data_IF_310789865792
#
_entry.id   IF_310789865792
#
_cell.length_a   1.000
_cell.length_b   1.000
_cell.length_c   1.000
_cell.angle_alpha   90.00
_cell.angle_beta   90.00
_cell.angle_gamma   90.00
#
_symmetry.space_group_name_H-M   'P 1'
#
loop_
_entity.id
_entity.type
_entity.pdbx_description
1 polymer ?
#
# COMPACT_ATOMS: atom_id res chain seq x y z
N UNK A 1 5.74 14.35 32.32
CA UNK A 1 5.21 13.42 31.66
C UNK A 1 6.11 13.40 30.10
N UNK A 2 5.76 12.41 29.90
CA UNK A 2 6.66 12.22 28.29
C UNK A 2 5.75 12.18 27.41
N UNK A 3 6.21 12.39 26.02
CA UNK A 3 4.76 12.98 24.76
C UNK A 3 4.22 11.49 24.33
N UNK A 4 4.35 10.31 25.04
CA UNK A 4 4.08 9.20 24.74
C UNK A 4 3.17 8.99 25.98
N UNK A 5 3.29 9.38 27.11
CA UNK A 5 1.90 9.37 28.27
C UNK A 5 1.30 9.87 27.81
N UNK A 6 1.53 11.74 27.15
CA UNK A 6 0.56 12.64 26.80
C UNK A 6 -0.38 11.82 25.50
N UNK A 7 0.02 11.28 24.63
CA UNK A 7 -0.44 10.50 23.85
C UNK A 7 -1.25 9.84 23.79
N UNK A 8 -1.11 8.73 24.71
CA UNK A 8 -1.66 8.07 25.49
C UNK A 8 -3.15 8.18 26.29
N UNK A 9 -2.49 9.38 27.25
CA UNK A 9 -3.96 10.15 27.73
C UNK A 9 -4.65 10.96 27.08
N UNK A 10 -4.66 11.57 25.64
CA UNK A 10 -5.12 12.14 24.81
C UNK A 10 -6.07 10.99 23.87
N UNK A 11 -5.60 10.00 23.63
CA UNK A 11 -6.43 8.36 23.16
C UNK A 11 -7.66 8.35 23.96
N UNK A 12 -7.21 8.21 25.50
CA UNK A 12 -8.38 7.49 26.01
C UNK A 12 -9.33 9.18 26.37
N UNK A 13 -9.34 10.23 26.46
CA UNK A 13 -9.50 11.12 26.68
C UNK A 13 -10.47 11.40 25.73
N UNK A 14 -10.20 11.36 24.53
CA UNK A 14 -10.76 11.59 23.06
C UNK A 14 -11.80 10.36 22.58
N UNK A 15 -11.52 9.03 23.07
CA UNK A 15 -11.79 8.21 22.56
C UNK A 15 -11.82 7.71 21.44
N UNK A 16 -10.11 7.60 21.40
CA UNK A 16 -9.38 7.67 20.10
C UNK A 16 -8.75 6.31 19.40
N UNK A 17 -8.38 5.62 18.73
CA UNK A 17 -7.78 5.16 18.15
C UNK A 17 -6.46 5.32 16.96
N UNK A 18 -5.33 5.09 16.89
CA UNK A 18 -4.29 5.19 16.50
C UNK A 18 -4.01 4.56 15.81
N UNK A 19 -4.14 4.38 14.27
CA UNK A 19 -3.57 3.39 13.69
C UNK A 19 -2.40 3.61 12.44
N UNK A 20 -1.63 3.20 12.75
CA UNK A 20 -0.32 3.91 11.92
C UNK A 20 0.22 2.66 10.70
N UNK A 21 0.73 3.43 9.34
CA UNK A 21 1.53 2.23 8.48
C UNK A 21 2.89 1.75 8.60
N UNK A 22 2.77 1.00 7.88
CA UNK A 22 4.22 -0.15 8.28
C UNK A 22 5.21 0.97 8.04
N UNK A 23 5.16 1.81 7.32
CA UNK A 23 5.97 2.49 6.52
C UNK A 23 6.49 3.47 7.43
N UNK A 24 5.48 4.03 8.94
CA UNK A 24 5.57 5.28 9.49
C UNK A 24 7.15 4.30 10.23
N UNK A 25 7.81 5.91 10.92
CA UNK A 25 8.95 6.08 11.99
C UNK A 25 9.06 5.10 12.95
N UNK A 26 9.97 4.07 13.62
CA UNK A 26 9.62 3.40 14.12
C UNK A 26 8.48 3.60 15.79
N UNK A 27 8.89 5.37 16.18
CA UNK A 27 8.43 5.87 17.09
C UNK A 27 7.07 6.10 17.21
N UNK A 28 6.29 5.96 15.91
CA UNK A 28 4.88 6.02 15.90
C UNK A 28 4.47 4.83 15.74
N UNK A 29 4.86 4.07 14.66
CA UNK A 29 4.66 2.21 15.20
C UNK A 29 4.36 1.56 16.48
N UNK A 30 5.64 1.75 17.74
CA UNK A 30 5.41 1.78 18.81
C UNK A 30 3.97 2.60 19.70
N UNK A 31 3.40 3.69 19.48
CA UNK A 31 2.68 4.04 19.88
C UNK A 31 1.21 3.43 19.34
N UNK A 32 1.08 2.85 18.24
CA UNK A 32 -0.32 3.24 17.73
C UNK A 32 -0.67 1.32 18.23
N UNK A 33 -2.29 1.73 18.51
CA UNK A 33 -3.00 0.15 18.61
C UNK A 33 -2.78 -0.66 17.35
N UNK A 34 -2.86 0.12 16.30
CA UNK A 34 -2.70 -0.89 15.43
C UNK A 34 -1.48 -0.71 13.97
N UNK A 35 -0.68 -1.61 13.59
CA UNK A 35 0.37 -1.36 12.89
C UNK A 35 -0.16 -2.17 11.25
N UNK A 36 -0.12 -1.57 9.93
CA UNK A 36 -0.26 -2.60 9.57
C UNK A 36 -0.04 -2.01 7.83
N UNK A 37 -0.85 -2.73 6.82
CA UNK A 37 -0.78 -1.87 5.13
C UNK A 37 -2.24 -1.43 5.13
N UNK A 38 -2.39 -1.00 4.40
CA UNK A 38 -3.56 0.19 3.46
C UNK A 38 -4.95 -0.70 3.81
N UNK A 39 -5.31 -2.11 3.33
CA UNK A 39 -6.18 -2.57 3.37
C UNK A 39 -6.16 -2.95 5.01
N UNK A 40 -5.00 -3.80 5.58
CA UNK A 40 -5.10 -4.48 6.97
C UNK A 40 -6.06 -3.04 7.79
N UNK A 41 -5.19 -1.53 7.81
CA UNK A 41 -5.98 -0.58 8.65
C UNK A 41 -7.31 0.05 8.36
N UNK A 42 -7.37 -0.27 7.01
CA UNK A 42 -9.10 0.13 6.81
C UNK A 42 -10.15 -0.72 7.26
N UNK A 43 -9.67 -2.42 6.97
CA UNK A 43 -10.78 -3.42 8.30
C UNK A 43 -10.57 -2.86 9.65
N UNK A 44 -9.62 -2.28 10.44
CA UNK A 44 -9.43 -2.35 11.45
C UNK A 44 -10.34 -0.69 11.91
N UNK A 45 -9.97 0.49 11.20
CA UNK A 45 -10.59 1.73 11.33
C UNK A 45 -12.38 1.21 11.46
N UNK A 46 -12.93 0.31 10.45
CA UNK A 46 -14.30 0.23 10.24
C UNK A 46 -14.67 -0.84 11.57
N UNK A 47 -13.77 -1.84 11.78
CA UNK A 47 -14.09 -2.75 13.11
C UNK A 47 -14.57 -1.91 14.05
N UNK A 48 -13.22 -0.91 14.67
CA UNK A 48 -13.21 0.14 15.49
C UNK A 48 -14.64 1.02 16.19
N UNK A 49 -14.68 0.32 17.22
CA UNK A 49 -16.09 1.29 17.86
C UNK A 49 -15.44 3.09 18.69
N UNK A 50 -13.96 3.12 18.38
CA UNK A 50 -13.44 4.53 18.69
C UNK A 50 -14.18 5.65 18.19
N UNK A 51 -14.77 6.84 18.82
CA UNK A 51 -15.63 7.94 17.90
C UNK A 51 -14.21 8.88 16.67
N UNK A 52 -13.42 8.55 17.60
CA UNK A 52 -11.95 9.50 16.56
C UNK A 52 -11.16 8.34 16.44
N UNK A 53 -10.62 8.57 14.99
CA UNK A 53 -9.13 7.68 14.33
C UNK A 53 -8.56 8.75 13.96
N UNK A 54 -7.24 8.55 14.48
CA UNK A 54 -5.81 8.92 13.81
C UNK A 54 -5.28 8.26 13.34
N UNK A 55 -4.87 8.69 12.06
CA UNK A 55 -4.66 8.03 11.03
C UNK A 55 -2.86 8.90 11.07
N UNK A 56 -1.71 7.68 11.31
CA UNK A 56 -0.91 7.99 11.02
C UNK A 56 -0.06 7.27 9.67
N UNK A 57 -0.37 8.38 8.77
CA UNK A 57 0.27 7.57 7.24
C UNK A 57 -0.06 8.73 6.82
N UNK A 58 -0.43 8.41 5.14
CA UNK A 58 -0.58 9.36 4.37
C UNK A 58 -2.09 9.93 3.80
N UNK A 59 -2.41 11.23 3.36
CA UNK A 59 -3.59 11.64 2.85
C UNK A 59 -4.52 10.59 2.33
N UNK A 60 -4.45 10.19 1.36
CA UNK A 60 -5.56 9.20 0.82
C UNK A 60 -5.75 7.92 2.04
N UNK A 61 -5.02 7.58 2.49
CA UNK A 61 -5.37 6.51 3.47
C UNK A 61 -6.19 7.19 4.72
N UNK A 62 -6.00 8.08 5.07
CA UNK A 62 -7.56 8.63 6.07
C UNK A 62 -8.61 9.45 5.35
N UNK A 63 -8.53 9.65 3.91
CA UNK A 63 -9.55 9.72 3.22
C UNK A 63 -10.13 8.29 2.84
N UNK A 64 -9.76 6.94 3.15
CA UNK A 64 -10.12 5.76 2.92
C UNK A 64 -10.71 5.92 3.97
N UNK A 65 -10.27 5.83 4.88
CA UNK A 65 -10.67 5.75 6.46
C UNK A 65 -12.24 6.52 6.63
N UNK A 66 -12.27 8.08 6.32
CA UNK A 66 -13.44 8.41 6.39
C UNK A 66 -14.37 7.97 5.47
N UNK A 67 -13.97 7.37 4.06
CA UNK A 67 -15.14 7.25 3.63
C UNK A 67 -15.93 6.10 3.94
N UNK A 68 -15.03 4.87 5.08
CA UNK A 68 -15.60 3.80 5.25
C UNK A 68 -16.43 4.03 6.97
N UNK A 69 -15.88 5.15 7.31
CA UNK A 69 -16.02 5.39 8.55
C UNK A 69 -17.21 6.85 8.47
N UNK A 70 -18.11 7.41 7.91
CA UNK A 70 -18.63 8.73 7.14
C UNK A 70 -18.91 9.62 8.80
N UNK A 71 -19.60 8.89 9.86
CA UNK A 71 -20.35 9.51 10.79
C UNK A 71 -18.66 9.57 11.68
N UNK A 72 -17.41 9.26 11.96
CA UNK A 72 -16.85 9.29 12.89
C UNK A 72 -15.78 10.87 12.20
N UNK A 73 -15.09 10.98 13.21
CA UNK A 73 -14.29 12.02 13.31
C UNK A 73 -12.33 10.98 12.83
N UNK A 74 -12.23 11.16 11.36
CA UNK A 74 -10.87 11.17 10.94
C UNK A 74 -9.46 12.07 11.23
N UNK A 75 -8.71 12.27 11.73
CA UNK A 75 -7.31 12.80 11.88
C UNK A 75 -6.43 12.28 10.91
N UNK A 76 -5.57 12.92 10.65
CA UNK A 76 -4.48 12.72 9.88
C UNK A 76 -3.64 13.80 11.11
N UNK A 77 -2.46 13.50 11.38
CA UNK A 77 -1.55 14.50 12.02
C UNK A 77 -0.87 15.70 10.97
N UNK A 78 -0.53 15.43 9.95
CA UNK A 78 -0.12 16.38 9.05
C UNK A 78 -0.93 16.17 7.92
N UNK A 79 -1.94 17.18 7.53
CA UNK A 79 -2.29 17.06 6.22
C UNK A 79 -1.24 17.47 4.93
N UNK A 80 -0.23 17.89 5.05
CA UNK A 80 0.71 17.63 4.05
C UNK A 80 1.07 16.19 3.89
N UNK A 81 1.55 15.37 4.37
CA UNK A 81 1.69 14.43 4.62
C UNK A 81 1.28 13.65 3.30
N UNK A 82 1.71 13.96 1.83
CA UNK A 82 0.84 13.31 0.67
C UNK A 82 1.71 12.22 0.10
N UNK A 83 1.35 11.56 -0.74
CA UNK A 83 1.97 10.60 -1.57
C UNK A 83 2.14 11.01 -3.11
N UNK A 84 3.09 10.74 -3.84
CA UNK A 84 3.25 11.24 -5.25
C UNK A 84 2.88 10.20 -6.28
N UNK A 85 2.71 8.93 -5.82
CA UNK A 85 1.78 8.20 -6.89
C UNK A 85 0.10 8.54 -6.74
N UNK A 86 -0.32 8.75 -5.39
CA UNK A 86 -1.46 9.08 -5.39
C UNK A 86 -2.01 10.82 -6.05
N UNK A 87 -0.87 11.17 -6.32
CA UNK A 87 -0.76 12.60 -6.78
C UNK A 87 -0.59 12.60 -8.47
N UNK A 88 -0.68 10.98 -9.10
CA UNK A 88 -0.21 10.80 -10.42
C UNK A 88 -1.49 11.43 -11.59
N UNK A 89 -2.19 11.23 -10.55
CA UNK A 89 -3.99 10.99 -11.40
C UNK A 89 -4.86 11.76 -11.02
N UNK A 90 -5.25 12.87 -11.38
CA UNK A 90 -6.34 13.47 -11.17
C UNK A 90 -7.73 13.00 -11.24
N UNK A 91 -9.20 13.44 -10.98
CA UNK A 91 -10.57 13.33 -11.12
C UNK A 91 -10.58 13.46 -12.61
N UNK A 92 -10.48 14.56 -12.77
CA UNK A 92 -10.57 14.87 -14.46
C UNK A 92 -9.80 14.51 -15.97
N UNK A 93 -8.55 14.13 -15.63
CA UNK A 93 -8.00 12.94 -16.01
C UNK A 93 -8.25 11.59 -16.01
N UNK A 94 -8.88 11.32 -14.89
CA UNK A 94 -9.40 9.85 -15.34
C UNK A 94 -11.17 10.18 -15.79
N UNK A 95 -11.56 10.85 -15.95
CA UNK A 95 -12.79 11.30 -16.84
C UNK A 95 -12.53 11.16 -18.10
N UNK A 96 -11.75 12.04 -18.42
CA UNK A 96 -11.03 12.05 -19.72
C UNK A 96 -10.73 10.72 -19.86
N UNK A 97 -9.88 9.58 -19.44
CA UNK A 97 -9.58 8.44 -19.86
C UNK A 97 -10.75 7.74 -20.37
N UNK A 98 -11.70 8.02 -19.36
CA UNK A 98 -13.11 6.95 -19.61
C UNK A 98 -13.78 7.36 -20.98
N UNK A 99 -13.27 8.30 -21.17
CA UNK A 99 -14.36 9.13 -22.35
C UNK A 99 -13.60 8.59 -23.74
N UNK A 100 -12.31 8.23 -23.69
CA UNK A 100 -11.82 7.68 -24.44
C UNK A 100 -11.69 5.80 -24.32
N UNK A 101 -12.57 5.82 -23.53
CA UNK A 101 -12.39 3.72 -23.64
C UNK A 101 -14.37 3.66 -22.80
N UNK A 102 -15.07 4.15 -23.36
CA UNK A 102 -16.57 4.33 -22.99
C UNK A 102 -16.86 2.76 -22.85
N UNK A 103 -17.23 2.17 -21.49
CA UNK A 103 -17.81 1.18 -21.03
C UNK A 103 -16.93 0.50 -20.31
N UNK A 104 -15.49 0.94 -20.52
CA UNK A 104 -14.51 0.44 -19.71
C UNK A 104 -14.49 0.47 -18.37
N UNK A 105 -13.86 -0.99 -17.65
CA UNK A 105 -14.56 -1.18 -15.76
C UNK A 105 -13.01 -0.27 -15.48
N UNK A 106 -13.08 0.83 -14.07
CA UNK A 106 -12.00 1.27 -13.65
C UNK A 106 -11.53 0.73 -12.66
N UNK A 107 -10.09 0.02 -12.48
CA UNK A 107 -9.72 -0.17 -10.74
C UNK A 107 -9.02 0.70 -10.12
N UNK A 108 -9.56 1.59 -9.59
CA UNK A 108 -8.16 1.65 -8.59
C UNK A 108 -7.29 1.14 -7.19
N UNK A 109 -5.91 1.21 -7.60
CA UNK A 109 -5.07 1.45 -6.56
C UNK A 109 -5.59 2.42 -5.65
N UNK A 110 -5.82 2.19 -4.14
CA UNK A 110 -6.28 2.59 -2.96
C UNK A 110 -5.47 3.92 -2.83
N UNK A 111 -4.01 4.18 -3.27
CA UNK A 111 -3.14 5.12 -3.44
C UNK A 111 -3.59 6.57 -4.74
N UNK A 112 -4.98 6.80 -4.58
CA UNK A 112 -5.31 7.78 -5.10
C UNK A 112 -6.54 8.87 -4.04
N UNK A 113 -6.40 9.80 -4.58
CA UNK A 113 -7.54 10.77 -3.70
C UNK A 113 -9.42 10.35 -3.79
N UNK A 114 -9.52 10.75 -2.79
CA UNK A 114 -10.81 10.40 -2.69
C UNK A 114 -11.64 10.78 -4.41
N UNK A 115 -11.27 11.93 -4.64
CA UNK A 115 -12.37 12.28 -5.75
C UNK A 115 -11.66 11.41 -7.19
N UNK A 116 -10.95 10.78 -6.75
CA UNK A 116 -10.32 9.38 -7.76
C UNK A 116 -10.98 8.43 -7.89
N UNK A 117 -11.10 8.00 -6.76
CA UNK A 117 -12.06 6.69 -5.86
C UNK A 117 -13.40 7.02 -6.33
N UNK A 118 -14.27 8.12 -6.24
CA UNK A 118 -15.66 8.31 -6.91
C UNK A 118 -15.97 8.19 -8.07
N UNK A 119 -14.79 8.44 -9.46
CA UNK A 119 -14.86 8.24 -10.63
C UNK A 119 -14.76 6.59 -10.89
N UNK A 120 -14.42 5.46 -10.06
CA UNK A 120 -13.22 4.49 -10.30
C UNK A 120 -14.69 3.27 -9.52
N UNK A 121 -14.90 2.37 -10.48
CA UNK A 121 -15.81 1.28 -10.39
C UNK A 121 -15.43 -0.02 -9.15
N UNK A 122 -14.47 0.24 -9.25
CA UNK A 122 -13.66 -1.09 -7.71
C UNK A 122 -12.19 -0.71 -7.20
N UNK A 123 -12.29 -0.35 -6.07
CA UNK A 123 -10.58 0.27 -5.66
C UNK A 123 -10.09 -1.28 -4.77
N UNK A 124 -8.39 -1.28 -5.47
CA UNK A 124 -7.77 -2.58 -4.79
C UNK A 124 -6.53 -1.93 -3.71
N UNK A 125 -5.92 -3.18 -3.23
CA UNK A 125 -4.74 -2.75 -2.62
C UNK A 125 -3.41 -3.57 -3.41
N UNK A 126 -2.38 -3.81 -3.21
CA UNK A 126 -1.39 -4.58 -3.63
C UNK A 126 -1.52 -6.30 -3.16
N UNK A 127 -2.50 -6.57 -1.74
CA UNK A 127 -2.85 -8.11 -1.67
C UNK A 127 -4.00 -8.34 -2.22
N UNK A 128 -4.84 -7.64 -3.07
CA UNK A 128 -6.32 -8.10 -3.33
C UNK A 128 -6.60 -7.63 -4.98
N UNK A 129 -5.46 -7.03 -5.56
CA UNK A 129 -5.22 -6.43 -6.86
C UNK A 129 -5.88 -7.56 -7.81
N UNK A 130 -4.94 -8.93 -7.90
CA UNK A 130 -5.47 -10.08 -8.98
C UNK A 130 -6.93 -10.44 -8.47
N UNK A 131 -7.08 -10.46 -7.71
CA UNK A 131 -8.59 -11.00 -7.59
C UNK A 131 -10.11 -9.80 -7.75
N UNK A 132 -9.61 -8.87 -7.44
CA UNK A 132 -10.32 -7.95 -8.17
C UNK A 132 -10.36 -8.04 -9.62
N UNK A 133 -9.62 -8.16 -10.18
CA UNK A 133 -9.10 -7.63 -11.66
C UNK A 133 -9.81 -9.44 -12.39
N UNK A 134 -9.57 -10.64 -11.63
CA UNK A 134 -10.08 -11.90 -12.16
C UNK A 134 -11.70 -12.01 -11.82
N UNK A 135 -12.31 -10.90 -10.47
CA UNK A 135 -13.62 -10.96 -10.69
C UNK A 135 -14.34 -10.31 -12.06
N UNK A 136 -13.99 -9.69 -12.52
CA UNK A 136 -14.26 -8.34 -13.73
C UNK A 136 -14.56 -9.05 -14.78
N UNK A 137 -16.18 -9.41 -15.51
CA UNK A 137 -15.75 -10.16 -17.02
C UNK A 137 -15.12 -10.18 -17.57
N UNK A 138 -14.82 -11.02 -18.59
CA UNK A 138 -13.45 -10.96 -19.25
C UNK A 138 -13.40 -10.37 -20.58
N UNK A 139 -15.30 -10.22 -20.70
CA UNK A 139 -15.47 -9.39 -22.47
C UNK A 139 -15.14 -7.60 -21.76
N UNK A 140 -14.86 -7.72 -20.59
CA UNK A 140 -14.78 -6.23 -20.08
C UNK A 140 -13.06 -5.55 -20.45
N UNK A 141 -13.00 -4.31 -21.02
CA UNK A 141 -11.72 -3.53 -20.94
C UNK A 141 -11.75 -3.32 -19.43
N UNK A 142 -10.21 -2.95 -18.84
CA UNK A 142 -10.57 -2.57 -17.46
C UNK A 142 -9.17 -1.39 -17.45
N UNK A 143 -10.00 -0.55 -17.03
CA UNK A 143 -8.61 0.95 -16.35
C UNK A 143 -8.10 0.41 -15.38
N UNK A 144 -6.27 0.13 -14.99
CA UNK A 144 -5.92 0.05 -14.12
C UNK A 144 -4.81 1.66 -13.88
N UNK A 145 -5.58 1.77 -12.70
CA UNK A 145 -4.56 3.53 -12.05
C UNK A 145 -4.32 2.92 -10.48
N UNK A 146 -3.38 3.97 -10.02
CA UNK A 146 -2.60 4.70 -10.74
C UNK A 146 -1.40 4.12 -11.00
N UNK A 147 -0.75 2.70 -10.41
CA UNK A 147 0.77 2.16 -10.31
C UNK A 147 0.61 1.36 -11.32
N UNK A 148 1.77 2.05 -12.55
CA UNK A 148 2.02 1.08 -13.48
C UNK A 148 2.79 -0.34 -13.63
N UNK A 149 3.66 -0.46 -12.68
CA UNK A 149 4.05 -1.61 -12.16
C UNK A 149 3.02 -2.44 -11.25
N UNK A 150 2.89 -1.97 -10.40
CA UNK A 150 1.39 -3.28 -10.41
C UNK A 150 0.25 -3.33 -11.28
N UNK A 151 -0.33 -2.33 -12.41
CA UNK A 151 -0.81 -2.99 -13.01
C UNK A 151 -0.03 -3.86 -13.82
N UNK A 152 1.34 -3.71 -14.74
CA UNK A 152 1.90 -5.29 -15.20
C UNK A 152 1.80 -6.30 -14.37
N UNK A 153 1.98 -6.07 -13.38
CA UNK A 153 2.22 -7.49 -12.38
C UNK A 153 0.72 -8.35 -12.36
N UNK A 154 -0.31 -7.54 -12.13
CA UNK A 154 -1.53 -7.94 -12.27
C UNK A 154 -1.74 -8.41 -13.62
N UNK A 155 -1.49 -7.55 -15.06
CA UNK A 155 -1.91 -8.07 -16.03
C UNK A 155 -1.20 -9.18 -16.45
N UNK A 156 0.28 -9.39 -16.22
CA UNK A 156 0.80 -10.81 -16.11
C UNK A 156 0.39 -11.93 -15.09
N UNK A 157 0.24 -11.51 -13.68
CA UNK A 157 -0.63 -12.28 -12.94
C UNK A 157 -1.63 -13.14 -13.79
N UNK A 158 -2.91 -12.37 -14.36
CA UNK A 158 -4.44 -12.56 -13.89
C UNK A 158 -4.72 -13.04 -16.27
N UNK A 159 -3.63 -12.61 -17.05
CA UNK A 159 -3.60 -12.55 -18.80
C UNK A 159 -4.55 -11.30 -19.24
N UNK A 160 -4.99 -10.89 -18.97
CA UNK A 160 -5.95 -10.13 -18.54
C UNK A 160 -5.60 -8.88 -19.52
N UNK A 161 -6.42 -8.33 -20.98
CA UNK A 161 -5.85 -7.04 -21.31
C UNK A 161 -6.48 -5.61 -20.34
N UNK A 162 -5.50 -4.78 -20.26
CA UNK A 162 -5.62 -3.72 -19.29
C UNK A 162 -4.79 -3.00 -20.01
N UNK A 163 -5.56 -1.50 -19.86
CA UNK A 163 -4.93 -0.04 -19.90
C UNK A 163 -4.46 0.67 -19.28
N UNK A 164 -3.08 0.84 -18.89
CA UNK A 164 -2.48 0.76 -17.10
C UNK A 164 -1.95 2.73 -17.23
N UNK A 165 -2.20 3.51 -16.57
CA UNK A 165 -2.38 4.58 -16.38
C UNK A 165 -0.45 4.69 -15.98
N UNK A 166 -0.07 5.52 -16.99
CA UNK A 166 1.68 6.02 -16.33
C UNK A 166 2.04 6.63 -14.95
N UNK A 167 1.87 5.79 -14.12
CA UNK A 167 1.96 6.50 -12.76
C UNK A 167 3.14 5.44 -11.95
N UNK A 168 3.97 5.68 -11.06
CA UNK A 168 4.42 5.08 -10.04
C UNK A 168 4.69 5.81 -8.90
N UNK A 169 5.26 4.84 -7.93
CA UNK A 169 5.81 5.32 -6.53
C UNK A 169 7.33 5.60 -6.47
N UNK A 170 7.87 7.10 -6.60
CA UNK A 170 8.69 7.37 -6.58
C UNK A 170 10.25 6.96 -5.68
N UNK A 171 9.53 5.99 -4.71
CA UNK A 171 10.63 5.11 -3.60
C UNK A 171 10.73 3.83 -3.94
N UNK A 172 9.91 3.20 -4.58
CA UNK A 172 9.76 1.73 -5.44
C UNK A 172 10.35 1.82 -7.45
N UNK A 173 10.28 2.58 -7.61
CA UNK A 173 10.48 3.05 -9.10
C UNK A 173 12.17 3.30 -9.19
N UNK A 174 12.63 3.87 -7.98
CA UNK A 174 14.27 3.67 -8.28
C UNK A 174 14.91 2.48 -7.80
N UNK A 175 14.30 1.52 -7.13
CA UNK A 175 15.24 0.18 -6.97
C UNK A 175 14.58 -0.57 -8.34
N UNK A 176 16.45 -0.74 -9.36
CA UNK A 176 16.84 -1.34 -10.20
C UNK A 176 16.73 -2.83 -10.09
N UNK A 177 17.10 -3.38 -11.54
CA UNK A 177 17.59 -4.64 -11.73
C UNK A 177 18.86 -5.20 -10.89
N UNK A 178 19.70 -4.36 -11.28
CA UNK A 178 21.32 -3.83 -11.31
C UNK A 178 21.02 -4.25 -9.58
N UNK A 179 20.45 -3.43 -8.50
CA UNK A 179 20.34 -3.27 -7.36
C UNK A 179 20.32 -4.55 -6.57
N UNK A 180 19.07 -5.58 -7.34
CA UNK A 180 19.06 -6.55 -6.74
C UNK A 180 19.87 -7.76 -7.07
N UNK A 181 20.51 -7.92 -8.28
CA UNK A 181 21.95 -8.23 -8.69
C UNK A 181 22.80 -8.10 -7.79
N UNK A 182 22.88 -6.46 -7.44
CA UNK A 182 24.22 -6.82 -6.11
C UNK A 182 24.11 -7.01 -5.05
N UNK A 183 22.60 -6.97 -5.04
CA UNK A 183 22.69 -7.49 -3.63
C UNK A 183 22.25 -8.97 -3.22
N UNK A 184 21.89 -9.65 -4.10
CA UNK A 184 21.98 -11.09 -4.34
C UNK A 184 23.29 -11.47 -4.69
N UNK A 185 24.33 -10.93 -4.96
CA UNK A 185 25.66 -11.07 -4.90
C UNK A 185 26.14 -11.24 -3.65
N UNK A 186 26.19 -10.00 -2.88
CA UNK A 186 26.57 -9.88 -1.65
C UNK A 186 25.99 -10.65 -0.56
N UNK A 187 24.63 -11.18 -0.08
CA UNK A 187 24.00 -11.90 0.44
C UNK A 187 23.87 -13.17 0.00
N UNK A 188 24.70 -14.32 -0.65
CA UNK A 188 24.28 -15.52 -1.08
C UNK A 188 23.12 -16.59 -0.29
N UNK A 189 21.87 -16.58 -0.93
CA UNK A 189 21.23 -17.63 -0.33
C UNK A 189 20.11 -16.90 0.70
N UNK A 190 20.27 -15.45 0.26
CA UNK A 190 19.20 -15.08 1.18
C UNK A 190 17.75 -14.74 0.22
N UNK A 191 16.81 -14.66 0.63
CA UNK A 191 15.75 -14.86 0.20
C UNK A 191 15.41 -13.14 -0.26
N UNK A 192 15.36 -12.84 -1.60
CA UNK A 192 14.70 -11.39 -1.94
C UNK A 192 13.19 -11.22 -2.05
N UNK A 193 12.69 -10.47 -1.01
CA UNK A 193 11.50 -10.12 -1.53
C UNK A 193 11.00 -8.51 -1.59
N UNK A 194 10.19 -8.18 -2.77
CA UNK A 194 9.85 -6.91 -3.62
C UNK A 194 8.33 -7.03 -3.18
N UNK A 195 7.92 -5.65 -3.37
CA UNK A 195 6.43 -4.97 -3.17
C UNK A 195 6.34 -4.74 -5.24
N UNK A 196 5.48 -5.49 -5.12
CA UNK A 196 4.59 -4.98 -7.02
C UNK A 196 5.05 -3.76 -7.58
N UNK A 197 4.68 -2.84 -6.47
CA UNK A 197 5.41 -1.10 -6.93
C UNK A 197 6.72 -0.80 -7.41
N UNK A 198 7.85 -2.21 -7.07
CA UNK A 198 8.64 -2.16 -7.26
C UNK A 198 8.96 -2.28 -9.08
N UNK A 199 10.19 -0.92 -9.64
CA UNK A 199 10.03 -1.40 -11.03
C UNK A 199 11.19 -2.51 -11.27
N UNK A 200 11.92 -2.64 -10.14
CA UNK A 200 12.04 -4.04 -10.72
C UNK A 200 11.66 -5.54 -10.16
N UNK A 201 10.48 -5.65 -10.11
CA UNK A 201 9.20 -6.71 -10.13
C UNK A 201 8.57 -7.02 -11.56
N UNK A 202 8.72 -6.04 -12.37
CA UNK A 202 8.65 -6.26 -13.83
C UNK A 202 9.82 -7.02 -14.67
N UNK A 203 11.22 -6.14 -14.44
CA UNK A 203 12.21 -6.73 -15.40
C UNK A 203 13.23 -7.68 -14.50
N UNK A 204 13.04 -7.96 -13.53
CA UNK A 204 14.25 -8.90 -12.80
C UNK A 204 13.20 -10.00 -12.07
N UNK A 205 11.94 -10.06 -12.28
CA UNK A 205 10.87 -11.56 -11.96
C UNK A 205 11.92 -12.32 -11.84
N UNK A 206 13.54 -12.72 -12.75
CA UNK A 206 13.98 -14.42 -12.22
C UNK A 206 14.92 -14.00 -10.71
N UNK A 207 15.23 -12.39 -10.34
CA UNK A 207 16.11 -12.63 -9.04
C UNK A 207 15.00 -12.11 -7.54
N UNK A 208 13.75 -12.30 -7.61
CA UNK A 208 13.11 -12.12 -6.62
C UNK A 208 12.01 -13.40 -6.67
N UNK A 209 12.21 -13.78 -5.14
CA UNK A 209 12.09 -15.00 -4.61
C UNK A 209 10.75 -14.82 -4.52
N UNK A 210 9.96 -13.32 -4.03
CA UNK A 210 8.52 -13.23 -3.17
C UNK A 210 8.23 -11.79 -3.90
N UNK A 211 6.92 -11.71 -4.64
CA UNK A 211 6.62 -10.61 -4.57
C UNK A 211 5.14 -10.22 -4.15
N UNK A 212 5.58 -9.34 -3.09
CA UNK A 212 4.45 -9.97 -1.49
C UNK A 212 4.13 -8.09 -1.50
N UNK A 213 2.22 -7.93 -1.20
CA UNK A 213 2.37 -6.96 -0.18
C UNK A 213 2.61 -6.73 1.36
N UNK A 214 2.89 -5.26 1.37
CA UNK A 214 3.83 -5.06 3.21
C UNK A 214 3.12 -6.04 3.77
N UNK A 215 1.96 -6.08 3.75
CA UNK A 215 0.98 -7.52 4.94
C UNK A 215 1.87 -9.40 4.83
N UNK A 216 2.09 -9.46 3.26
CA UNK A 216 2.58 -10.62 2.82
C UNK A 216 4.12 -10.73 3.38
N UNK A 217 4.46 -9.21 3.18
CA UNK A 217 6.34 -9.17 3.82
C UNK A 217 5.99 -9.61 5.31
N UNK A 218 5.10 -9.02 6.15
CA UNK A 218 5.31 -9.26 7.38
C UNK A 218 4.93 -10.47 7.71
N UNK A 219 3.89 -11.55 6.84
CA UNK A 219 3.48 -12.84 6.88
C UNK A 219 5.10 -13.67 6.77
N UNK A 220 5.75 -13.26 5.92
CA UNK A 220 6.77 -14.18 5.46
C UNK A 220 7.97 -13.88 6.39
N UNK A 221 8.29 -12.66 6.83
CA UNK A 221 9.23 -12.54 7.97
C UNK A 221 8.86 -13.31 9.50
N UNK A 222 7.71 -13.56 9.81
CA UNK A 222 6.99 -14.35 10.92
C UNK A 222 7.24 -15.51 10.50
N UNK A 223 7.32 -16.15 9.16
CA UNK A 223 7.53 -18.01 9.00
C UNK A 223 8.75 -18.34 8.59
N UNK A 224 9.55 -17.55 7.85
CA UNK A 224 10.72 -17.75 7.40
C UNK A 224 12.34 -18.08 8.62
N UNK A 225 12.91 -18.86 7.82
CA UNK A 225 13.99 -19.42 9.07
C UNK A 225 14.92 -18.90 8.37
N UNK A 226 14.87 -17.91 7.32
CA UNK A 226 16.48 -17.63 6.78
C UNK A 226 16.96 -16.71 7.89
N UNK A 227 18.38 -16.68 7.87
CA UNK A 227 19.11 -15.90 8.64
C UNK A 227 18.90 -14.70 8.56
N UNK A 228 18.83 -14.37 7.01
CA UNK A 228 18.91 -12.94 6.36
C UNK A 228 17.73 -12.64 5.29
N UNK A 229 17.42 -11.79 5.05
CA UNK A 229 16.08 -11.52 3.76
C UNK A 229 16.33 -10.12 3.22
N UNK A 230 16.14 -9.99 2.37
CA UNK A 230 16.28 -8.48 1.52
C UNK A 230 15.03 -8.28 1.44
N UNK A 231 14.81 -7.23 1.38
CA UNK A 231 13.70 -6.57 1.10
C UNK A 231 13.51 -5.11 0.52
N UNK A 232 12.95 -5.47 -0.74
CA UNK A 232 12.54 -4.39 -1.94
C UNK A 232 11.36 -3.93 -1.71
N UNK A 233 11.47 -2.81 -0.83
CA UNK A 233 10.36 -1.67 -0.36
C UNK A 233 10.75 -0.48 0.50
N UNK A 234 10.23 0.10 0.78
CA UNK A 234 10.21 1.19 2.08
C UNK A 234 11.29 0.47 3.59
N UNK A 235 11.72 1.24 3.75
CA UNK A 235 12.43 1.16 4.99
C UNK A 235 11.63 0.41 5.65
N UNK A 236 10.94 1.59 6.32
CA UNK A 236 10.66 1.57 7.43
C UNK A 236 9.29 0.82 8.36
N UNK A 237 9.03 -0.72 7.22
CA UNK A 237 8.66 -1.81 7.34
C UNK A 237 9.73 -2.71 8.40
N UNK A 238 10.89 -2.79 8.14
CA UNK A 238 12.02 -3.68 8.83
C UNK A 238 11.96 -3.27 10.57
N UNK A 239 11.69 -2.36 10.46
CA UNK A 239 11.26 -2.19 12.40
C UNK A 239 10.21 -2.89 12.88
N UNK A 240 9.11 -3.17 11.99
CA UNK A 240 7.97 -4.37 12.17
C UNK A 240 8.39 -5.62 12.17
N UNK A 241 9.14 -6.01 10.96
CA UNK A 241 10.00 -7.34 10.81
C UNK A 241 10.61 -7.74 11.62
N UNK A 242 11.71 -6.52 12.09
CA UNK A 242 12.44 -7.31 13.34
C UNK A 242 11.70 -7.61 14.08
N UNK A 243 10.92 -6.73 15.16
CA UNK A 243 9.85 -7.27 16.16
C UNK A 243 9.64 -8.43 15.72
N UNK A 244 9.25 -8.97 14.89
CA UNK A 244 8.32 -10.49 14.16
C UNK A 244 9.37 -11.46 14.60
N UNK A 245 10.13 -11.26 14.06
CA UNK A 245 11.05 -12.20 13.77
C UNK A 245 12.34 -11.89 14.12
N UNK A 246 13.29 -11.46 15.08
CA UNK A 246 14.37 -11.08 15.99
C UNK A 246 15.63 -11.43 15.41
N UNK A 247 15.42 -12.59 14.51
CA UNK A 247 16.71 -13.63 14.60
C UNK A 247 17.50 -12.63 12.95
#
# INVERSE_FOLDING_TARGET
MSIVEEIQRLKEARDAVLLAHNYQRPEVQDIADEVGDSLYLSKQALASDRKVIVFAGVRFMAETAKILNPQRTVLLPDLRAGCSLSDAITADQLRAWKREHPGAVVVAYVNTSAEVKAESDYCCTSSNAERVVRSIPDDREILFLPDMFLGDYVRRKTGRKMHLWVGDCHVHARMRPSDLTGARAAHPGAPIVAHPECGCASEALPQVDRVLSTDGMIRFARETRAPEVLVATEIGILHRMQRINPT
#
